data_IF_767473097579
#
_entry.id   IF_767473097579
#
_cell.length_a   1.000
_cell.length_b   1.000
_cell.length_c   1.000
_cell.angle_alpha   90.00
_cell.angle_beta   90.00
_cell.angle_gamma   90.00
#
_symmetry.space_group_name_H-M   'P 1'
#
loop_
_entity.id
_entity.type
_entity.pdbx_description
1 polymer ?
#
# COMPACT_ATOMS: atom_id res chain seq x y z
N UNK A 1 10.97 9.10 13.49
CA UNK A 1 11.78 9.84 12.54
C UNK A 1 10.82 9.78 11.30
N UNK A 2 10.63 10.99 10.26
CA UNK A 2 9.92 10.47 8.69
C UNK A 2 10.92 10.27 7.73
N UNK A 3 10.90 9.58 6.99
CA UNK A 3 11.73 9.16 5.91
C UNK A 3 10.94 9.03 4.40
N UNK A 4 11.34 10.03 3.73
CA UNK A 4 10.81 10.02 2.27
C UNK A 4 10.66 8.83 1.24
N UNK A 5 12.04 8.57 1.09
CA UNK A 5 12.76 7.53 0.09
C UNK A 5 13.97 6.86 1.36
N UNK A 6 13.77 5.08 0.73
CA UNK A 6 14.60 4.28 0.71
C UNK A 6 14.70 2.97 -0.25
N UNK A 7 15.53 2.20 0.06
CA UNK A 7 16.06 1.04 -0.39
C UNK A 7 16.03 -0.11 0.28
N UNK A 8 15.24 -1.26 0.08
CA UNK A 8 15.58 -2.26 0.55
C UNK A 8 16.87 -3.67 0.14
N UNK A 9 17.96 -3.55 0.98
CA UNK A 9 19.01 -4.60 0.69
C UNK A 9 18.46 -5.49 0.95
N UNK A 10 18.18 -6.48 -0.01
CA UNK A 10 18.06 -7.64 1.03
C UNK A 10 18.32 -8.94 -0.20
N UNK A 11 19.22 -10.34 0.09
CA UNK A 11 19.32 -11.24 -1.19
C UNK A 11 17.96 -11.58 -1.55
N UNK A 12 16.83 -11.33 -1.36
CA UNK A 12 15.98 -11.63 -1.48
C UNK A 12 14.56 -10.56 -2.43
N UNK A 13 15.70 -9.62 -2.62
CA UNK A 13 15.34 -8.67 -3.16
C UNK A 13 16.26 -8.50 -4.34
N UNK A 14 15.65 -7.77 -5.95
CA UNK A 14 17.07 -7.73 -6.69
C UNK A 14 15.92 -6.20 -7.89
N UNK A 15 16.81 -5.30 -7.96
CA UNK A 15 16.49 -3.81 -8.64
C UNK A 15 16.91 -4.10 -9.87
N UNK A 16 16.19 -3.79 -11.18
CA UNK A 16 16.63 -3.61 -12.81
C UNK A 16 16.22 -2.07 -13.28
N UNK A 17 16.18 -2.24 -14.30
CA UNK A 17 16.01 -0.62 -14.82
C UNK A 17 14.55 -0.64 -14.52
N UNK A 18 13.58 -1.53 -14.93
CA UNK A 18 12.31 -1.65 -15.23
C UNK A 18 11.45 -2.53 -14.37
N UNK A 19 11.94 -2.99 -13.10
CA UNK A 19 11.30 -3.87 -12.37
C UNK A 19 12.36 -4.40 -10.73
N UNK A 20 11.08 -4.48 -9.95
CA UNK A 20 11.43 -5.14 -8.62
C UNK A 20 11.41 -6.31 -8.62
N UNK A 21 12.12 -7.26 -8.58
CA UNK A 21 11.91 -8.57 -8.17
C UNK A 21 12.03 -9.04 -6.74
N UNK A 22 11.18 -9.94 -6.53
CA UNK A 22 11.09 -10.10 -4.76
C UNK A 22 11.09 -11.60 -4.65
N UNK A 23 11.52 -12.41 -3.68
CA UNK A 23 10.87 -13.85 -3.32
C UNK A 23 10.29 -13.63 -1.82
N UNK A 24 9.04 -14.41 -1.60
CA UNK A 24 8.58 -14.17 -0.81
C UNK A 24 7.98 -15.44 -0.20
N UNK A 25 8.47 -16.29 1.02
CA UNK A 25 8.05 -17.29 1.70
C UNK A 25 6.74 -16.92 2.29
N UNK A 26 5.40 -17.38 1.66
CA UNK A 26 4.30 -16.95 3.22
C UNK A 26 4.36 -18.62 3.62
N UNK A 27 4.26 -18.44 4.76
CA UNK A 27 3.67 -19.27 5.80
C UNK A 27 2.54 -19.43 6.05
N UNK A 28 2.19 -20.26 6.12
CA UNK A 28 0.11 -20.78 6.52
C UNK A 28 0.49 -22.05 6.41
N UNK A 29 -0.92 -22.28 6.90
CA UNK A 29 -1.42 -23.29 7.50
C UNK A 29 -2.61 -24.61 6.35
N UNK A 30 -2.31 -26.00 6.23
CA UNK A 30 -2.92 -26.38 5.80
C UNK A 30 -3.88 -27.30 6.77
N UNK A 31 -5.00 -27.58 6.47
CA UNK A 31 -6.09 -28.08 7.84
C UNK A 31 -6.63 -29.52 7.27
N UNK A 32 -6.34 -30.62 7.68
CA UNK A 32 -7.21 -32.41 7.11
C UNK A 32 -7.95 -32.46 8.18
N UNK A 33 -9.09 -32.73 8.19
CA UNK A 33 -10.09 -33.62 8.44
C UNK A 33 -10.12 -34.70 8.15
N UNK A 34 -9.41 -35.91 9.09
CA UNK A 34 -9.29 -37.15 8.63
C UNK A 34 -9.47 -37.93 10.32
N UNK A 35 -10.43 -39.49 9.87
CA UNK A 35 -10.86 -39.98 10.78
C UNK A 35 -9.12 -41.46 11.45
N UNK A 36 -8.75 -40.84 12.76
CA UNK A 36 -8.12 -41.72 13.31
C UNK A 36 -8.78 -42.25 14.49
N UNK A 37 -7.94 -43.38 14.10
CA UNK A 37 -8.84 -44.99 15.29
C UNK A 37 -10.35 -44.28 16.11
N UNK A 38 -11.20 -44.28 14.58
CA UNK A 38 -12.39 -44.45 15.68
C UNK A 38 -13.26 -42.35 15.37
N UNK A 39 -12.32 -41.67 15.77
CA UNK A 39 -12.41 -40.56 16.44
C UNK A 39 -12.35 -39.23 15.13
N UNK A 40 -12.96 -38.65 14.34
CA UNK A 40 -12.47 -37.46 13.36
C UNK A 40 -11.55 -36.40 14.06
N UNK A 41 -10.89 -36.09 13.63
CA UNK A 41 -9.47 -35.03 14.19
C UNK A 41 -8.96 -34.23 12.97
N UNK A 42 -9.26 -32.72 13.76
CA UNK A 42 -8.08 -31.55 12.73
C UNK A 42 -6.66 -31.46 12.79
N UNK A 43 -6.18 -31.89 12.04
CA UNK A 43 -4.68 -31.74 11.77
C UNK A 43 -4.23 -30.54 11.16
N UNK A 44 -3.34 -29.82 11.59
CA UNK A 44 -3.07 -28.04 11.45
C UNK A 44 -1.98 -28.51 10.88
N UNK A 45 -1.06 -28.25 9.84
CA UNK A 45 -0.05 -28.88 9.02
C UNK A 45 0.49 -27.31 8.87
N UNK A 46 1.52 -26.94 9.58
CA UNK A 46 2.20 -25.71 8.82
C UNK A 46 3.11 -25.64 7.22
N UNK A 47 2.75 -24.86 6.40
CA UNK A 47 3.13 -24.98 5.18
C UNK A 47 3.64 -23.60 4.52
N UNK A 48 4.87 -23.82 4.00
CA UNK A 48 5.48 -22.47 3.06
C UNK A 48 5.35 -22.85 1.61
N UNK A 49 4.68 -21.18 1.13
CA UNK A 49 4.57 -21.30 -0.18
C UNK A 49 5.91 -20.70 -0.71
N UNK A 50 6.22 -20.54 -1.29
CA UNK A 50 7.44 -19.39 -2.17
C UNK A 50 6.97 -18.80 -3.16
N UNK A 51 6.65 -17.27 -3.14
CA UNK A 51 6.14 -16.88 -4.18
C UNK A 51 7.31 -15.60 -4.70
N UNK A 52 7.55 -15.70 -6.06
CA UNK A 52 7.93 -14.86 -7.01
C UNK A 52 7.80 -13.65 -7.11
N UNK A 53 7.88 -12.54 -7.18
CA UNK A 53 6.93 -11.45 -7.53
C UNK A 53 7.66 -10.18 -8.17
N UNK A 54 6.92 -9.64 -9.43
CA UNK A 54 7.92 -8.88 -10.29
C UNK A 54 6.95 -7.99 -10.36
N UNK A 55 7.39 -6.46 -10.09
CA UNK A 55 6.81 -5.33 -9.43
C UNK A 55 7.07 -4.09 -11.18
N UNK A 56 6.40 -3.99 -11.88
CA UNK A 56 6.85 -2.90 -12.78
C UNK A 56 6.91 -1.83 -11.16
N UNK A 57 8.13 -1.09 -12.48
CA UNK A 57 8.52 0.49 -11.83
C UNK A 57 7.55 1.97 -12.43
N UNK A 58 7.70 1.08 -13.20
CA UNK A 58 6.14 2.59 -14.21
C UNK A 58 5.00 2.43 -14.30
N UNK A 59 5.02 3.80 -13.50
CA UNK A 59 3.55 4.42 -12.73
C UNK A 59 3.15 4.89 -13.96
N UNK A 60 1.84 4.59 -14.86
CA UNK A 60 1.34 4.98 -15.99
C UNK A 60 0.47 6.74 -15.67
N UNK A 61 -0.22 7.00 -16.56
CA UNK A 61 -1.16 8.27 -16.60
C UNK A 61 -2.57 7.02 -16.57
N UNK A 62 -3.25 7.13 -15.54
CA UNK A 62 -4.11 6.22 -15.39
C UNK A 62 -5.59 6.94 -16.10
N UNK A 63 -6.41 6.53 -16.78
CA UNK A 63 -7.73 6.94 -16.94
C UNK A 63 -8.80 6.24 -15.58
N UNK A 64 -9.60 7.30 -15.25
CA UNK A 64 -10.96 6.81 -14.83
C UNK A 64 -12.25 7.04 -15.16
N UNK A 65 -13.24 5.60 -14.98
CA UNK A 65 -14.53 6.28 -15.82
C UNK A 65 -15.19 5.84 -14.87
N UNK A 66 -16.08 6.40 -14.17
CA UNK A 66 -17.08 6.46 -13.37
C UNK A 66 -18.85 6.32 -13.80
N UNK A 67 -19.15 5.13 -13.01
CA UNK A 67 -20.78 4.98 -13.23
C UNK A 67 -21.13 6.04 -11.90
N UNK A 68 -22.16 7.22 -12.59
CA UNK A 68 -23.11 8.15 -11.75
C UNK A 68 -21.81 9.31 -11.85
N UNK A 69 -20.35 9.73 -11.96
CA UNK A 69 -19.50 10.33 -12.31
C UNK A 69 -20.38 11.96 -11.93
N UNK A 70 -21.29 11.98 -11.87
CA UNK A 70 -22.51 13.32 -11.78
C UNK A 70 -22.60 13.76 -10.51
N UNK A 71 -23.17 12.39 -9.31
CA UNK A 71 -23.20 12.22 -8.18
C UNK A 71 -22.36 12.58 -7.14
N UNK A 72 -23.09 12.94 -5.77
CA UNK A 72 -21.95 13.18 -4.67
C UNK A 72 -20.50 13.03 -4.91
N UNK A 73 -20.04 11.38 -4.57
CA UNK A 73 -19.06 10.86 -5.23
C UNK A 73 -17.86 11.58 -6.18
N UNK A 74 -18.56 11.45 -7.19
CA UNK A 74 -18.17 11.56 -8.33
C UNK A 74 -17.70 12.62 -8.59
N UNK A 75 -18.29 13.88 -8.75
CA UNK A 75 -18.12 15.49 -8.29
C UNK A 75 -17.15 15.88 -7.48
N UNK A 76 -17.29 15.35 -6.28
CA UNK A 76 -16.36 15.46 -5.28
C UNK A 76 -14.74 14.67 -5.03
N UNK A 77 -14.44 13.64 -6.12
CA UNK A 77 -13.78 12.72 -6.37
C UNK A 77 -12.98 13.84 -7.60
N UNK A 78 -14.01 14.04 -8.41
CA UNK A 78 -12.72 15.38 -9.57
C UNK A 78 -12.24 16.62 -9.25
N UNK A 79 -13.86 17.08 -8.26
CA UNK A 79 -13.08 18.30 -7.32
C UNK A 79 -11.48 18.52 -6.72
N UNK A 80 -11.56 17.57 -5.73
CA UNK A 80 -10.78 16.97 -5.05
C UNK A 80 -9.36 16.89 -6.49
N UNK A 81 -9.39 16.13 -6.60
CA UNK A 81 -7.78 15.83 -8.04
C UNK A 81 -7.82 17.34 -8.79
N UNK A 82 -8.64 18.25 -9.27
CA UNK A 82 -8.14 19.02 -9.38
C UNK A 82 -7.98 20.26 -8.56
N UNK A 83 -8.48 20.34 -7.21
CA UNK A 83 -7.80 21.21 -6.48
C UNK A 83 -6.49 20.87 -5.77
N UNK A 84 -6.48 19.73 -5.93
CA UNK A 84 -4.86 18.90 -5.45
C UNK A 84 -3.75 19.36 -6.67
N UNK A 85 -4.42 19.27 -7.41
CA UNK A 85 -3.40 19.78 -8.86
C UNK A 85 -2.80 20.87 -9.19
N UNK A 86 -4.04 21.84 -9.18
CA UNK A 86 -3.90 22.98 -9.47
C UNK A 86 -3.35 23.76 -8.01
N UNK A 87 -3.24 23.26 -6.79
CA UNK A 87 -3.11 23.79 -5.66
C UNK A 87 -3.91 24.83 -5.15
N UNK A 88 -5.10 24.33 -5.34
CA UNK A 88 -6.40 25.66 -4.95
C UNK A 88 -6.29 25.75 -3.31
N UNK A 89 -6.18 26.79 -2.70
CA UNK A 89 -6.93 27.27 -1.96
C UNK A 89 -8.26 28.27 -1.38
N UNK A 90 -8.69 28.11 0.13
CA UNK A 90 -9.84 28.72 0.11
C UNK A 90 -10.34 29.27 1.20
N UNK A 91 -10.62 30.60 1.30
CA UNK A 91 -10.74 31.48 2.71
C UNK A 91 -12.08 30.94 3.22
N UNK A 92 -11.82 30.37 4.52
CA UNK A 92 -13.00 29.79 5.49
C UNK A 92 -12.90 30.71 6.80
N UNK A 93 -14.36 31.21 7.67
CA UNK A 93 -13.95 31.59 8.59
C UNK A 93 -12.74 32.23 9.60
N UNK A 94 -12.14 30.64 9.48
CA UNK A 94 -11.41 30.80 10.76
C UNK A 94 -9.56 30.72 9.72
N UNK A 95 -9.49 30.23 8.84
CA UNK A 95 -8.18 30.42 8.40
C UNK A 95 -8.67 30.16 6.73
N UNK A 96 -7.56 30.05 5.65
CA UNK A 96 -7.34 29.60 4.37
C UNK A 96 -6.81 28.15 4.64
N UNK A 97 -7.85 27.82 3.64
CA UNK A 97 -7.09 26.27 3.70
C UNK A 97 -6.94 25.65 2.51
N UNK A 98 -6.02 24.62 2.66
CA UNK A 98 -5.40 24.06 1.18
C UNK A 98 -6.13 22.51 0.71
N UNK A 99 -6.12 22.44 -0.83
CA UNK A 99 -6.41 21.11 -0.80
C UNK A 99 -5.66 20.26 -0.54
N UNK A 100 -6.06 18.95 0.13
CA UNK A 100 -5.08 17.63 0.72
C UNK A 100 -6.28 16.76 0.51
N UNK A 101 -5.55 15.36 0.76
CA UNK A 101 -6.58 14.27 0.26
C UNK A 101 -5.88 13.70 1.96
N UNK A 102 -6.44 14.12 2.98
CA UNK A 102 -6.81 13.93 4.10
C UNK A 102 -7.79 12.88 3.68
N UNK A 103 -7.50 11.73 4.90
CA UNK A 103 -8.42 10.50 4.70
C UNK A 103 -8.52 9.49 3.79
N UNK A 104 -6.78 9.70 3.33
CA UNK A 104 -6.54 9.20 2.10
C UNK A 104 -5.54 7.97 2.65
N UNK A 105 -5.55 6.70 2.61
CA UNK A 105 -4.51 5.92 3.55
C UNK A 105 -3.61 5.80 2.37
N UNK A 106 -3.48 5.96 1.33
CA UNK A 106 -2.13 6.08 0.32
C UNK A 106 -1.12 7.46 0.14
N UNK A 107 -2.29 8.31 -0.12
CA UNK A 107 -1.54 9.75 0.06
C UNK A 107 -1.41 9.98 1.25
N UNK A 108 -1.87 9.72 2.73
CA UNK A 108 -2.42 10.29 3.85
C UNK A 108 -1.78 9.84 4.90
N UNK A 109 -1.07 8.64 4.77
CA UNK A 109 -0.81 7.60 6.16
C UNK A 109 0.56 7.69 5.89
N UNK A 110 1.36 6.72 7.34
CA UNK A 110 2.70 6.56 6.99
C UNK A 110 2.46 4.80 7.70
N UNK A 111 3.77 4.21 7.20
CA UNK A 111 3.86 2.87 7.89
C UNK A 111 5.51 3.00 8.56
N UNK A 112 5.52 2.20 9.58
CA UNK A 112 6.63 1.58 10.28
C UNK A 112 7.48 0.94 9.37
N UNK A 113 9.22 1.67 9.09
CA UNK A 113 10.66 0.40 7.87
C UNK A 113 11.01 -0.29 9.31
N UNK A 114 11.14 0.17 10.63
CA UNK A 114 12.53 0.16 10.91
C UNK A 114 12.28 0.85 11.96
N UNK A 115 13.76 0.98 13.05
CA UNK A 115 14.20 1.18 13.80
C UNK A 115 15.47 1.70 14.11
N UNK A 116 15.82 3.23 14.68
CA UNK A 116 17.33 3.52 14.47
C UNK A 116 17.45 4.09 15.95
N UNK A 117 18.58 3.79 16.49
CA UNK A 117 18.57 4.69 17.69
C UNK A 117 17.66 4.55 18.41
N UNK A 118 16.77 3.32 18.70
CA UNK A 118 15.91 3.27 19.44
C UNK A 118 14.37 3.65 19.06
N UNK A 119 14.66 4.63 18.25
CA UNK A 119 13.45 5.22 17.89
C UNK A 119 12.54 4.47 16.44
N UNK A 120 11.28 4.89 16.65
CA UNK A 120 10.74 4.22 15.01
C UNK A 120 10.74 5.20 13.92
N UNK A 121 10.74 4.26 12.82
CA UNK A 121 10.95 4.93 11.72
C UNK A 121 10.40 4.84 10.79
N UNK A 122 9.45 5.98 10.44
CA UNK A 122 8.21 5.38 9.24
C UNK A 122 8.47 6.48 7.70
N UNK A 123 7.63 6.02 7.49
CA UNK A 123 8.18 6.44 5.87
C UNK A 123 6.52 6.78 5.16
N UNK A 124 5.68 7.48 4.57
CA UNK A 124 4.92 7.36 3.24
C UNK A 124 4.36 6.76 2.93
N UNK A 125 3.14 5.78 3.29
CA UNK A 125 2.75 4.50 2.45
C UNK A 125 3.11 5.08 0.89
N UNK A 126 2.79 5.59 0.37
CA UNK A 126 3.02 5.77 -0.73
C UNK A 126 4.58 5.94 -1.79
N UNK A 127 5.28 5.64 -0.32
CA UNK A 127 7.14 5.62 -0.48
C UNK A 127 7.54 4.12 -0.48
N UNK A 128 6.48 3.37 -0.55
CA UNK A 128 7.18 1.85 -0.43
C UNK A 128 7.04 1.13 -1.58
N UNK A 129 6.47 1.50 -2.47
CA UNK A 129 6.83 1.59 -3.97
C UNK A 129 6.13 2.51 -5.02
N UNK A 130 6.36 2.03 -6.08
CA UNK A 130 6.03 3.28 -7.63
C UNK A 130 4.56 3.26 -7.44
N UNK A 131 4.08 4.45 -7.27
CA UNK A 131 2.47 4.19 -7.38
C UNK A 131 1.62 5.56 -7.89
#
# INVERSE_FOLDING_TARGET
>A
MFIENFKVESPNVKYTETEIQSVYNYETTELVHENRNGTYQWIVKPKTVKYEFKTDIKVPKLGVMLVGWGGNNGSTLTGGVIANREGISWATKDNIQQANYFGSLTQASAIRVGSFQGEEIHAPFKSLLPM
#
